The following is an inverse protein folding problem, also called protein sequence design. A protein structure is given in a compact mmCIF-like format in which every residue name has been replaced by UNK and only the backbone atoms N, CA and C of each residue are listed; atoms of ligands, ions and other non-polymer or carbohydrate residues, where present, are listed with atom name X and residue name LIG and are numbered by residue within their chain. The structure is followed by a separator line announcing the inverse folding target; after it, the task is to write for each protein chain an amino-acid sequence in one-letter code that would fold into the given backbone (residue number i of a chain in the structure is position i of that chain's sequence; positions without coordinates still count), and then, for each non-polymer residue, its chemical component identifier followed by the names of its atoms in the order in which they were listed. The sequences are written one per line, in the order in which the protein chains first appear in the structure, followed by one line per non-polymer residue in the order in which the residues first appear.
data_IF_137648265860
#
_entry.id   IF_137648265860
#
_cell.length_a   1.000
_cell.length_b   1.000
_cell.length_c   1.000
_cell.angle_alpha   90.00
_cell.angle_beta   90.00
_cell.angle_gamma   90.00
#
_symmetry.space_group_name_H-M   'P 1'
#
loop_
_entity.id
_entity.type
_entity.pdbx_description
1 polymer ?
#
# COMPACT_ATOMS: atom_id res chain seq x y z
N UNK A 1 16.44 18.83 -12.32
CA UNK A 1 16.32 16.98 -12.58
C UNK A 1 15.51 16.75 -11.54
N UNK A 2 15.00 17.42 -10.19
CA UNK A 2 14.52 16.90 -9.18
C UNK A 2 12.84 17.65 -9.52
N UNK A 3 12.98 18.69 -9.93
CA UNK A 3 11.58 18.72 -9.95
C UNK A 3 10.50 18.06 -11.30
N UNK A 4 11.41 17.76 -12.19
CA UNK A 4 10.94 16.85 -13.14
C UNK A 4 10.24 15.35 -12.81
N UNK A 5 11.64 14.70 -12.12
CA UNK A 5 10.98 13.84 -10.65
C UNK A 5 10.10 13.71 -9.88
N UNK A 6 10.34 14.67 -9.43
CA UNK A 6 9.11 15.30 -8.15
C UNK A 6 7.70 14.93 -8.92
N UNK A 7 7.38 15.35 -10.21
CA UNK A 7 6.65 16.01 -10.97
C UNK A 7 5.84 14.90 -11.65
N UNK A 8 6.76 14.24 -11.49
CA UNK A 8 6.15 12.53 -12.50
C UNK A 8 5.33 12.31 -11.37
N UNK A 9 6.21 11.61 -10.12
CA UNK A 9 5.15 11.26 -9.20
C UNK A 9 4.40 11.80 -8.87
N UNK A 10 3.97 12.84 -8.58
CA UNK A 10 2.77 13.78 -8.48
C UNK A 10 1.70 13.76 -9.19
N UNK A 11 1.97 13.76 -10.84
CA UNK A 11 1.22 13.75 -11.54
C UNK A 11 0.38 11.81 -11.50
N UNK A 12 1.43 11.24 -11.45
CA UNK A 12 1.16 9.64 -10.93
C UNK A 12 0.25 9.83 -10.17
N UNK A 13 0.51 10.07 -9.29
CA UNK A 13 -0.16 9.52 -7.56
C UNK A 13 -1.34 10.22 -7.77
N UNK A 14 -1.66 11.39 -8.11
CA UNK A 14 -2.51 12.20 -8.31
C UNK A 14 -3.47 11.81 -9.67
N UNK A 15 -3.21 11.08 -10.40
CA UNK A 15 -3.93 10.09 -11.40
C UNK A 15 -4.42 8.61 -11.12
N UNK A 16 -3.35 8.09 -10.37
CA UNK A 16 -3.73 6.76 -9.43
C UNK A 16 -5.12 7.13 -8.02
N UNK A 17 -4.86 8.79 -7.44
CA UNK A 17 -6.14 8.81 -6.65
C UNK A 17 -7.36 9.26 -7.06
N UNK A 18 -7.09 9.78 -8.22
CA UNK A 18 -8.46 10.43 -8.97
C UNK A 18 -9.24 9.30 -9.66
N UNK A 19 -8.55 8.29 -9.96
CA UNK A 19 -8.78 7.04 -10.66
C UNK A 19 -9.66 6.15 -9.54
N UNK A 20 -8.82 6.00 -8.49
CA UNK A 20 -9.36 5.05 -7.04
C UNK A 20 -10.79 5.93 -6.92
N UNK A 21 -10.72 7.49 -6.53
CA UNK A 21 -11.58 7.82 -6.66
C UNK A 21 -13.10 7.82 -7.50
N UNK A 22 -13.07 7.74 -8.56
CA UNK A 22 -13.65 7.66 -9.78
C UNK A 22 -14.40 5.84 -9.26
N UNK A 23 -13.28 4.97 -9.22
CA UNK A 23 -13.74 3.44 -8.98
C UNK A 23 -14.77 3.39 -7.20
N UNK A 24 -14.55 4.47 -6.81
CA UNK A 24 -15.33 4.52 -5.47
C UNK A 24 -16.35 5.01 -5.55
N UNK A 25 -16.30 5.98 -6.31
CA UNK A 25 -17.96 7.03 -6.66
C UNK A 25 -18.46 5.85 -7.52
N UNK A 26 -18.80 5.46 -8.55
CA UNK A 26 -19.26 4.30 -9.43
C UNK A 26 -19.80 3.63 -8.76
N UNK A 27 -19.04 2.49 -7.19
CA UNK A 27 -19.00 1.75 -6.66
C UNK A 27 -20.93 2.69 -5.68
N UNK A 28 -20.34 3.77 -4.86
CA UNK A 28 -21.44 4.50 -4.17
C UNK A 28 -23.12 4.69 -5.01
N UNK A 29 -22.53 5.24 -5.92
CA UNK A 29 -24.03 5.15 -7.16
C UNK A 29 -24.46 3.53 -7.59
N UNK A 30 -23.72 2.94 -7.75
CA UNK A 30 -24.91 1.66 -7.58
C UNK A 30 -25.17 0.92 -6.85
N UNK A 31 -24.54 0.59 -5.78
CA UNK A 31 -24.86 0.53 -4.58
C UNK A 31 -25.74 0.60 -3.45
N UNK A 32 -25.97 2.68 -3.90
CA UNK A 32 -26.61 3.09 -3.01
C UNK A 32 -25.81 3.14 -1.31
N UNK A 33 -26.66 3.10 -0.39
CA UNK A 33 -26.61 3.21 1.12
C UNK A 33 -26.20 1.99 1.79
N UNK A 34 -26.03 0.69 0.47
CA UNK A 34 -25.31 -0.43 1.20
C UNK A 34 -23.26 -0.47 0.87
N UNK A 35 -23.13 0.89 0.16
CA UNK A 35 -22.06 1.20 -0.27
C UNK A 35 -21.05 0.87 1.04
N UNK A 36 -20.91 1.83 1.52
CA UNK A 36 -20.13 1.97 3.02
C UNK A 36 -20.20 1.24 3.98
N UNK A 37 -21.50 0.41 3.88
CA UNK A 37 -21.38 -1.25 4.80
C UNK A 37 -20.39 -2.42 4.31
N UNK A 38 -20.56 -2.21 3.30
CA UNK A 38 -19.85 -3.37 2.40
C UNK A 38 -18.08 -3.11 2.33
N UNK A 39 -17.90 -1.63 1.88
CA UNK A 39 -16.51 -1.54 1.87
C UNK A 39 -15.55 -1.28 3.20
N UNK A 40 -16.85 -1.23 3.92
CA UNK A 40 -16.36 -1.00 5.41
C UNK A 40 -15.85 -2.08 5.83
N UNK A 41 -16.56 -3.27 5.60
CA UNK A 41 -16.01 -5.10 6.01
C UNK A 41 -14.50 -5.35 5.25
N UNK A 42 -14.93 -4.51 4.36
CA UNK A 42 -13.15 -5.12 3.40
C UNK A 42 -12.52 -4.02 4.22
N UNK A 43 -12.30 -2.88 4.36
CA UNK A 43 -11.46 -1.76 4.67
C UNK A 43 -10.94 -2.26 6.12
N UNK A 44 -11.62 -2.72 7.12
CA UNK A 44 -11.64 -2.96 8.56
C UNK A 44 -10.30 -4.15 8.13
N UNK A 45 -10.86 -5.07 7.66
CA UNK A 45 -10.05 -6.65 7.62
C UNK A 45 -8.24 -6.20 6.81
N UNK A 46 -8.41 -4.92 5.99
CA UNK A 46 -7.07 -4.30 5.31
C UNK A 46 -6.48 -3.58 6.05
N UNK A 47 -7.80 -2.98 7.16
CA UNK A 47 -6.83 -2.46 8.47
C UNK A 47 -6.34 -3.03 9.85
N UNK A 48 -6.93 -4.11 9.57
CA UNK A 48 -6.65 -4.80 10.69
C UNK A 48 -5.08 -5.36 10.43
N UNK A 49 -5.13 -6.01 9.04
CA UNK A 49 -3.79 -6.84 9.00
C UNK A 49 -2.89 -5.71 8.54
N UNK A 50 -3.36 -4.83 8.01
CA UNK A 50 -2.30 -3.55 7.83
C UNK A 50 -1.63 -2.91 9.26
N UNK A 51 -2.15 -2.82 9.96
CA UNK A 51 -1.71 -3.26 11.57
C UNK A 51 -0.66 -3.50 11.94
N UNK A 52 -0.30 -5.04 11.05
CA UNK A 52 1.25 -6.07 11.31
C UNK A 52 1.76 -5.22 10.07
N UNK A 53 1.31 -4.76 8.92
CA UNK A 53 2.33 -4.45 8.10
C UNK A 53 3.86 -3.46 8.11
N UNK A 54 3.87 -2.65 9.18
CA UNK A 54 5.26 -2.38 9.98
C UNK A 54 6.32 -3.44 9.58
N UNK A 55 5.95 -4.55 10.01
CA UNK A 55 6.88 -5.49 10.47
C UNK A 55 7.60 -5.35 8.46
N UNK A 56 7.12 -5.44 8.09
CA UNK A 56 7.52 -5.48 6.26
C UNK A 56 8.54 -4.75 6.35
N UNK A 57 7.90 -3.68 7.01
CA UNK A 57 9.51 -2.66 6.23
C UNK A 57 9.89 -2.09 8.12
N UNK A 58 10.69 -2.37 8.45
CA UNK A 58 11.50 -1.36 9.74
C UNK A 58 12.62 -0.65 9.63
N UNK A 59 12.21 0.01 8.77
CA UNK A 59 13.19 0.96 8.21
C UNK A 59 13.88 0.86 6.78
N UNK A 60 13.84 -0.76 6.77
CA UNK A 60 14.72 -1.10 5.20
C UNK A 60 14.42 -0.83 4.42
N UNK A 61 13.42 -0.46 3.72
CA UNK A 61 13.23 0.72 2.30
C UNK A 61 14.50 1.93 2.11
N UNK A 62 14.26 2.57 3.22
CA UNK A 62 15.27 4.26 3.47
C UNK A 62 16.29 3.47 3.68
N UNK A 63 16.94 2.51 4.13
CA UNK A 63 18.27 1.65 3.99
C UNK A 63 18.86 1.20 2.82
N UNK A 64 17.89 1.11 2.47
CA UNK A 64 18.49 0.35 0.42
C UNK A 64 18.39 1.28 -0.11
N UNK A 65 17.43 2.39 -0.06
CA UNK A 65 17.59 3.81 -0.90
C UNK A 65 19.18 4.50 -0.66
N UNK A 66 19.26 4.24 0.88
CA UNK A 66 20.41 5.47 1.23
C UNK A 66 21.47 4.33 1.19
N UNK A 67 21.73 3.15 0.78
CA UNK A 67 23.03 2.75 0.05
C UNK A 67 23.13 2.76 -1.40
N UNK A 68 22.39 2.20 -1.98
CA UNK A 68 22.36 2.72 -3.28
C UNK A 68 22.71 3.68 -3.76
N UNK A 69 21.98 4.75 -3.29
CA UNK A 69 22.46 6.36 -3.54
C UNK A 69 23.75 6.78 -3.20
N UNK A 70 24.26 6.22 -2.13
CA UNK A 70 25.78 6.40 -1.71
C UNK A 70 26.51 5.62 -2.71
N UNK A 71 26.03 4.98 -3.64
CA UNK A 71 26.77 4.43 -4.49
C UNK A 71 27.34 2.92 -4.31
N UNK A 72 26.72 2.33 -3.54
CA UNK A 72 27.26 0.99 -3.09
C UNK A 72 26.94 -0.04 -4.16
N UNK A 73 27.54 -1.25 -3.99
CA UNK A 73 27.58 -2.45 -5.21
C UNK A 73 25.92 -3.00 -5.27
N UNK A 74 25.23 -2.82 -6.59
CA UNK A 74 23.87 -2.79 -6.37
C UNK A 74 23.21 -4.24 -6.97
N UNK A 75 24.58 -5.32 -7.20
CA UNK A 75 23.91 -6.67 -7.11
C UNK A 75 24.10 -7.22 -5.68
N UNK A 76 24.59 -6.85 -5.10
CA UNK A 76 25.07 -6.92 -3.25
C UNK A 76 23.88 -6.14 -2.59
N UNK A 77 23.55 -4.99 -3.31
CA UNK A 77 22.21 -4.13 -2.47
C UNK A 77 20.64 -4.89 -2.57
N UNK A 78 20.99 -5.30 -3.65
CA UNK A 78 19.59 -5.56 -4.54
C UNK A 78 19.29 -7.28 -3.60
N UNK A 79 20.69 -8.70 -3.54
CA UNK A 79 20.54 -9.70 -3.26
C UNK A 79 19.73 -9.38 -2.06
N UNK A 80 21.08 -8.69 -0.70
CA UNK A 80 20.67 -8.64 0.41
C UNK A 80 19.13 -7.82 0.61
N UNK A 81 18.58 -7.25 0.02
CA UNK A 81 17.51 -6.47 0.13
C UNK A 81 16.33 -7.03 0.21
N UNK A 82 16.30 -7.93 -0.84
CA UNK A 82 15.44 -9.27 -1.37
C UNK A 82 15.14 -9.99 -0.23
N UNK A 83 16.72 -10.83 0.80
CA UNK A 83 16.73 -11.87 1.52
C UNK A 83 15.85 -11.02 2.98
N UNK A 84 16.38 -9.77 2.93
CA UNK A 84 15.62 -9.01 4.54
C UNK A 84 13.90 -8.44 3.79
N UNK A 85 13.54 -8.45 2.54
CA UNK A 85 12.02 -8.29 2.58
C UNK A 85 11.51 -9.51 2.51
N UNK A 86 12.10 -10.95 1.77
CA UNK A 86 11.10 -11.93 2.16
C UNK A 86 11.29 -12.58 3.75
N UNK A 87 12.27 -12.39 4.55
CA UNK A 87 12.12 -12.78 6.07
C UNK A 87 11.22 -11.62 6.90
N UNK A 88 11.19 -10.70 6.23
CA UNK A 88 10.03 -9.51 7.34
C UNK A 88 8.65 -10.08 6.82
N UNK A 89 8.38 -9.83 5.42
CA UNK A 89 6.92 -10.65 4.61
C UNK A 89 6.81 -11.83 5.40
N UNK A 90 7.84 -12.65 5.57
CA UNK A 90 7.09 -14.10 6.26
C UNK A 90 7.07 -14.02 7.92
N UNK A 91 7.76 -13.28 8.55
CA UNK A 91 7.49 -12.93 10.09
C UNK A 91 5.89 -12.26 10.32
N UNK A 92 6.05 -10.92 9.34
CA UNK A 92 4.46 -10.53 9.24
C UNK A 92 3.21 -11.22 8.75
N UNK A 93 3.67 -12.11 7.92
CA UNK A 93 2.37 -13.44 7.45
C UNK A 93 2.34 -14.33 9.00
N UNK A 94 3.37 -15.01 9.13
CA UNK A 94 3.64 -15.96 10.87
C UNK A 94 2.92 -14.79 12.05
N UNK A 95 3.14 -13.56 11.99
CA UNK A 95 2.14 -13.14 12.90
C UNK A 95 1.09 -12.93 12.95
N UNK A 96 0.76 -12.74 11.53
CA UNK A 96 -0.63 -12.34 11.72
C UNK A 96 -1.59 -13.68 11.71
N UNK A 97 -1.20 -14.69 11.44
CA UNK A 97 -1.61 -16.15 11.60
C UNK A 97 -1.72 -16.24 12.77
N UNK A 98 -0.57 -16.11 14.25
CA UNK A 98 -0.52 -16.52 15.11
C UNK A 98 -1.44 -15.79 15.96
N UNK A 99 -1.57 -14.75 15.93
CA UNK A 99 -2.64 -13.16 16.57
C UNK A 99 -4.08 -14.03 15.89
N UNK A 100 -4.46 -14.85 15.06
CA UNK A 100 -5.64 -15.14 14.45
C UNK A 100 -6.02 -16.88 15.48
N UNK A 101 -4.98 -17.10 15.61
CA UNK A 101 -4.45 -18.65 15.82
C UNK A 101 -4.90 -18.47 17.76
N UNK A 102 -4.06 -17.18 18.12
CA UNK A 102 -4.55 -17.22 19.46
C UNK A 102 -5.89 -16.56 20.31
N UNK A 103 -6.49 -15.66 19.05
CA UNK A 103 -7.64 -14.96 19.20
C UNK A 103 -9.07 -16.32 18.67
N UNK A 104 -8.33 -17.37 18.64
CA UNK A 104 -9.43 -18.82 18.44
C UNK A 104 -9.74 -19.24 19.60
N UNK A 105 -7.64 -19.84 19.80
CA UNK A 105 -7.77 -20.97 20.61
C UNK A 105 -7.62 -21.07 21.95
N UNK A 106 -6.65 -19.71 22.34
CA UNK A 106 -6.69 -19.16 23.43
C UNK A 106 -7.46 -18.53 24.56
N UNK A 107 -8.46 -17.29 23.44
CA UNK A 107 -9.13 -16.24 24.03
C UNK A 107 -10.77 -17.09 23.92
N UNK A 108 -10.68 -18.26 23.21
CA UNK A 108 -11.92 -18.50 22.56
C UNK A 108 -13.33 -17.48 22.37
N UNK A 109 -12.56 -16.47 21.15
CA UNK A 109 -13.62 -15.78 20.69
C UNK A 109 -13.43 -15.92 19.19
N UNK A 110 -14.75 -16.12 18.36
CA UNK A 110 -14.82 -15.79 17.84
C UNK A 110 -14.76 -14.36 16.72
N UNK A 111 -14.15 -14.82 15.29
CA UNK A 111 -14.52 -13.10 14.81
C UNK A 111 -15.70 -13.08 14.23
N UNK A 112 -16.55 -12.06 14.69
CA UNK A 112 -18.03 -12.32 14.39
C UNK A 112 -17.69 -10.78 12.99
N UNK A 113 -18.81 -10.74 12.42
CA UNK A 113 -19.75 -9.64 11.86
C UNK A 113 -19.01 -8.82 10.93
N UNK A 114 -17.58 -8.06 11.01
CA UNK A 114 -16.99 -7.14 9.86
C UNK A 114 -15.57 -8.02 9.81
N UNK A 115 -15.66 -9.49 10.35
CA UNK A 115 -13.85 -9.49 10.21
C UNK A 115 -14.40 -11.25 9.57
N UNK A 116 -15.18 -11.11 9.06
CA UNK A 116 -14.67 -12.39 8.25
C UNK A 116 -13.19 -13.40 8.03
N UNK A 117 -13.04 -14.41 8.62
CA UNK A 117 -11.60 -14.39 8.64
C UNK A 117 -10.96 -14.69 7.43
N UNK A 118 -11.92 -15.25 6.49
CA UNK A 118 -11.55 -15.24 4.79
C UNK A 118 -10.92 -13.90 4.26
N UNK A 119 -11.61 -12.80 4.82
CA UNK A 119 -11.18 -11.53 4.03
C UNK A 119 -9.48 -11.59 4.93
N UNK A 120 -9.61 -11.17 6.31
CA UNK A 120 -8.10 -11.88 6.47
C UNK A 120 -7.58 -12.34 5.87
N UNK A 121 -7.34 -13.62 5.42
CA UNK A 121 -6.25 -13.98 4.80
C UNK A 121 -6.48 -13.75 3.27
N UNK A 122 -7.28 -13.09 2.90
CA UNK A 122 -6.78 -12.44 1.60
C UNK A 122 -6.32 -11.13 1.59
N UNK A 123 -6.28 -9.95 2.57
CA UNK A 123 -5.53 -9.29 2.74
C UNK A 123 -4.04 -9.79 3.66
N UNK A 124 -3.82 -11.02 4.11
CA UNK A 124 -2.42 -11.27 4.28
C UNK A 124 -1.67 -11.64 2.76
N UNK A 125 -2.23 -11.96 1.84
CA UNK A 125 -1.78 -12.47 0.48
C UNK A 125 -1.58 -10.78 -0.18
N UNK A 126 -2.73 -9.74 0.15
CA UNK A 126 -2.68 -8.39 -0.74
C UNK A 126 -1.16 -8.30 -0.19
N UNK A 127 -0.98 -7.80 1.21
CA UNK A 127 0.11 -7.40 1.80
C UNK A 127 1.61 -8.04 1.48
N UNK A 128 1.55 -9.95 1.36
CA UNK A 128 2.53 -9.78 0.85
C UNK A 128 3.02 -9.68 -0.48
N UNK A 129 2.26 -9.36 -1.68
CA UNK A 129 2.42 -8.93 -2.70
C UNK A 129 2.45 -7.47 -3.31
N UNK A 130 1.94 -6.37 -2.05
CA UNK A 130 2.32 -5.29 -1.93
C UNK A 130 3.89 -4.85 -1.66
N UNK A 131 4.17 -5.59 -0.35
CA UNK A 131 5.55 -5.62 0.34
C UNK A 131 6.69 -6.27 -0.79
N UNK A 132 6.38 -7.32 -1.73
CA UNK A 132 7.42 -7.77 -2.43
C UNK A 132 7.65 -6.69 -3.75
N UNK A 133 6.33 -6.10 -3.96
CA UNK A 133 6.15 -5.10 -5.40
C UNK A 133 7.24 -3.64 -4.90
N UNK A 134 7.42 -3.46 -3.28
CA UNK A 134 8.35 -2.53 -3.10
C UNK A 134 10.00 -2.60 -3.08
N UNK A 135 9.98 -3.74 -3.42
CA UNK A 135 11.63 -4.01 -4.24
C UNK A 135 11.98 -3.32 -5.27
N UNK A 136 11.48 -3.46 -6.33
CA UNK A 136 11.17 -3.31 -7.00
C UNK A 136 11.50 -1.45 -7.64
N UNK A 137 10.44 -1.17 -6.60
CA UNK A 137 10.24 0.36 -6.61
C UNK A 137 10.96 1.04 -5.77
N UNK A 138 11.61 0.60 -4.19
CA UNK A 138 12.62 1.08 -3.76
C UNK A 138 14.23 1.11 -4.57
N UNK A 139 14.44 0.04 -5.46
CA UNK A 139 15.44 -0.31 -6.30
C UNK A 139 15.76 1.24 -7.48
N UNK A 140 14.18 1.05 -7.78
CA UNK A 140 14.34 2.29 -9.40
C UNK A 140 14.10 3.74 -8.76
N UNK A 141 13.77 3.80 -7.62
CA UNK A 141 13.32 5.01 -6.93
C UNK A 141 14.74 5.42 -6.54
N UNK A 142 15.91 4.63 -5.82
CA UNK A 142 17.11 5.01 -5.42
C UNK A 142 18.27 5.19 -6.66
N UNK A 143 17.69 4.99 -7.49
CA UNK A 143 18.67 4.77 -9.05
C UNK A 143 17.73 6.40 -10.27
N UNK A 144 17.18 6.94 -9.11
CA UNK A 144 16.29 8.20 -9.50
C UNK A 144 15.52 7.79 -11.26
N UNK A 145 15.39 6.84 -11.13
CA UNK A 145 14.24 5.92 -12.27
C UNK A 145 12.70 5.79 -12.02
N UNK A 146 12.10 7.25 -11.24
CA UNK A 146 11.07 7.43 -11.00
C UNK A 146 10.58 7.15 -11.90
N UNK A 147 10.28 7.22 -13.13
CA UNK A 147 9.02 6.91 -14.58
C UNK A 147 8.93 5.31 -14.04
N UNK A 148 9.79 4.62 -14.01
CA UNK A 148 9.69 3.25 -13.95
C UNK A 148 8.88 2.71 -12.81
N UNK A 149 9.25 3.25 -11.90
CA UNK A 149 8.26 2.50 -10.89
C UNK A 149 6.76 3.27 -10.46
N UNK A 150 7.13 4.39 -11.07
CA UNK A 150 5.66 4.64 -10.90
C UNK A 150 4.36 4.23 -11.51
N UNK A 151 5.05 3.47 -13.22
CA UNK A 151 4.42 2.86 -14.11
C UNK A 151 3.85 1.93 -12.84
N UNK A 152 4.52 0.73 -12.57
CA UNK A 152 4.08 -0.24 -11.41
C UNK A 152 3.60 -0.17 -10.41
N UNK A 153 3.69 1.71 -9.83
CA UNK A 153 2.48 1.67 -8.95
C UNK A 153 1.41 2.18 -10.04
N UNK A 154 1.14 2.74 -10.79
CA UNK A 154 -0.36 2.94 -11.54
C UNK A 154 -0.79 1.46 -11.85
N UNK A 155 -0.19 0.27 -12.71
CA UNK A 155 -0.88 -0.80 -12.84
C UNK A 155 -1.65 -1.36 -11.47
N UNK A 156 -1.18 -1.31 -9.88
CA UNK A 156 -1.92 -1.61 -9.18
C UNK A 156 -3.41 -1.06 -9.76
N UNK A 157 -3.42 0.40 -9.92
CA UNK A 157 -4.37 1.46 -9.63
C UNK A 157 -5.29 1.16 -10.82
N UNK A 158 -4.96 1.24 -11.70
CA UNK A 158 -5.71 0.73 -13.32
C UNK A 158 -6.53 -0.62 -13.03
N UNK A 159 -5.38 -2.16 -12.51
CA UNK A 159 -5.97 -3.41 -12.53
C UNK A 159 -7.26 -3.40 -11.20
N UNK A 160 -6.55 -2.67 -10.07
CA UNK A 160 -7.90 -2.60 -9.12
C UNK A 160 -9.31 -1.92 -9.53
N UNK A 161 -9.56 -0.64 -10.07
CA UNK A 161 -10.53 0.27 -10.06
C UNK A 161 -11.05 -0.69 -11.36
N UNK A 162 -10.68 -1.06 -12.25
CA UNK A 162 -11.09 -1.90 -13.42
C UNK A 162 -11.77 -2.72 -12.88
N UNK A 163 -11.47 -3.83 -12.10
CA UNK A 163 -12.05 -5.11 -11.65
C UNK A 163 -13.12 -4.20 -10.62
N UNK A 164 -12.76 -3.36 -9.41
CA UNK A 164 -13.97 -3.04 -9.06
C UNK A 164 -15.44 -2.18 -9.74
N UNK A 165 -15.28 -1.60 -10.81
CA UNK A 165 -16.41 -1.50 -11.38
C UNK A 165 -16.92 -2.76 -12.34
N UNK A 166 -16.27 -3.82 -12.56
CA UNK A 166 -17.22 -4.94 -13.37
C UNK A 166 -17.60 -5.42 -11.97
N UNK A 167 -17.11 -5.99 -10.65
CA UNK A 167 -17.44 -6.21 -9.23
C UNK A 167 -19.03 -5.79 -9.01
N UNK A 168 -18.97 -4.20 -9.56
CA UNK A 168 -20.26 -3.28 -9.01
C UNK A 168 -21.20 -3.30 -9.80
N UNK A 169 -20.67 -3.64 -11.22
CA UNK A 169 -21.73 -4.08 -12.15
C UNK A 169 -22.50 -5.44 -12.03
N UNK A 170 -21.55 -6.40 -11.65
CA UNK A 170 -22.45 -7.45 -11.72
C UNK A 170 -23.84 -7.68 -10.05
N UNK A 171 -24.08 -6.62 -9.44
CA UNK A 171 -25.06 -6.62 -8.40
C UNK A 171 -24.37 -7.22 -7.00
N UNK A 172 -25.51 -7.27 -5.76
CA UNK A 172 -25.46 -7.79 -4.86
C UNK A 172 -26.18 -8.91 -4.44
N UNK A 173 -25.95 -9.86 -3.76
CA UNK A 173 -26.69 -11.03 -3.51
C UNK A 173 -26.46 -12.13 -2.30
N UNK A 174 -27.12 -11.60 -1.41
CA UNK A 174 -26.76 -11.91 0.20
C UNK A 174 -25.81 -11.79 0.77
N UNK A 175 -25.39 -10.12 0.40
CA UNK A 175 -24.19 -9.67 1.27
C UNK A 175 -24.54 -9.57 2.68
N UNK A 176 -23.85 -9.73 3.87
CA UNK A 176 -24.03 -9.72 5.57
C UNK A 176 -23.16 -8.45 5.63
N UNK A 177 -24.17 -7.38 6.21
CA UNK A 177 -23.31 -5.75 6.63
C UNK A 177 -23.69 -5.98 8.07
N UNK A 178 -23.44 -5.07 8.86
CA UNK A 178 -23.60 -4.88 10.40
C UNK A 178 -24.13 -3.68 10.37
N UNK A 179 -25.24 -2.96 10.70
CA UNK A 179 -25.57 -1.87 10.76
C UNK A 179 -26.26 -1.25 12.59
N UNK A 180 -26.43 -0.21 13.06
CA UNK A 180 -26.51 0.02 14.05
C UNK A 180 -28.17 -0.52 14.26
N UNK A 181 -28.94 -1.10 13.18
CA UNK A 181 -30.33 -1.43 13.34
C UNK A 181 -30.08 -3.49 13.33
N UNK A 182 -28.80 -3.99 13.89
CA UNK A 182 -28.25 -4.72 13.48
C UNK A 182 -28.19 -5.67 11.98
N UNK A 183 -28.05 -6.97 11.90
CA UNK A 183 -27.56 -7.60 11.22
C UNK A 183 -28.89 -7.68 9.64
N UNK A 184 -27.61 -6.92 8.82
CA UNK A 184 -28.48 -7.18 7.39
C UNK A 184 -28.22 -8.09 6.08
N UNK A 185 -29.49 -8.88 5.54
CA UNK A 185 -28.63 -8.84 4.23
C UNK A 185 -28.95 -8.37 3.01
N UNK A 186 -28.26 -7.93 2.30
CA UNK A 186 -28.32 -7.04 1.47
C UNK A 186 -28.66 -7.71 -0.14
N UNK A 187 -29.51 -6.95 -0.76
CA UNK A 187 -29.69 -7.62 -2.43
C UNK A 187 -29.98 -6.56 -2.91
N UNK A 188 -29.03 -6.02 -4.11
CA UNK A 188 -29.03 -5.15 -5.03
C UNK A 188 -28.99 -5.78 -6.48
N UNK A 189 -29.93 -5.88 -7.14
CA UNK A 189 -30.17 -6.59 -8.30
C UNK A 189 -29.07 -5.91 -9.63
N UNK A 190 -29.05 -7.27 -10.54
CA UNK A 190 -27.24 -6.17 -11.18
C UNK A 190 -28.00 -5.17 -12.15
N UNK A 191 -27.07 -4.41 -12.24
CA UNK A 191 -27.37 -2.84 -13.10
C UNK A 191 -27.41 -3.04 -14.76
N UNK A 192 -26.73 -4.32 -15.00
CA UNK A 192 -27.19 -5.38 -16.61
C UNK A 192 -27.27 -6.42 -16.23
N UNK A 193 -28.19 -7.68 -17.26
CA UNK A 193 -27.95 -8.62 -17.24
C UNK A 193 -26.60 -8.74 -18.01
N UNK A 194 -25.64 -9.98 -17.88
CA UNK A 194 -24.78 -10.15 -18.95
C UNK A 194 -24.71 -10.73 -19.79
N UNK A 195 -24.02 -11.24 -20.86
CA UNK A 195 -24.28 -11.97 -21.78
C UNK A 195 -24.49 -13.06 -21.02
N UNK A 196 -25.45 -14.35 -21.83
CA UNK A 196 -25.37 -15.92 -21.52
C UNK A 196 -24.08 -16.23 -20.87
N UNK A 197 -23.20 -16.70 -21.48
CA UNK A 197 -21.78 -16.99 -21.56
C UNK A 197 -20.94 -16.43 -19.78
N UNK A 198 -20.96 -15.04 -19.57
CA UNK A 198 -21.17 -14.52 -18.22
C UNK A 198 -21.83 -14.70 -17.06
N UNK A 199 -23.13 -15.29 -17.22
CA UNK A 199 -23.90 -15.46 -15.96
C UNK A 199 -23.00 -16.38 -14.58
N UNK A 200 -22.26 -17.27 -15.11
CA UNK A 200 -21.41 -17.91 -14.17
C UNK A 200 -21.27 -16.82 -13.18
N UNK A 201 -20.36 -16.19 -13.78
CA UNK A 201 -19.03 -14.97 -13.12
C UNK A 201 -20.13 -14.07 -12.63
N UNK A 202 -21.23 -13.42 -13.16
CA UNK A 202 -21.82 -12.73 -13.00
C UNK A 202 -22.37 -13.62 -11.37
N UNK A 203 -23.20 -14.41 -11.35
CA UNK A 203 -23.50 -15.30 -10.15
C UNK A 203 -22.46 -14.98 -8.98
N UNK A 204 -21.44 -15.71 -9.51
CA UNK A 204 -20.47 -16.04 -8.44
C UNK A 204 -19.80 -14.29 -7.60
N UNK A 205 -19.21 -13.30 -8.61
CA UNK A 205 -19.44 -12.43 -7.89
C UNK A 205 -20.16 -11.48 -7.54
N UNK A 206 -21.67 -11.84 -7.65
CA UNK A 206 -22.60 -11.17 -6.48
C UNK A 206 -22.47 -11.67 -5.06
N UNK A 207 -22.43 -13.00 -5.53
CA UNK A 207 -22.88 -13.97 -3.95
C UNK A 207 -21.33 -13.96 -3.38
N UNK A 208 -20.56 -13.77 -3.76
CA UNK A 208 -18.94 -13.43 -3.13
C UNK A 208 -18.56 -12.07 -3.04
N UNK A 209 -19.41 -10.63 -3.00
CA UNK A 209 -19.03 -9.55 -3.12
C UNK A 209 -17.79 -8.97 -2.28
N UNK A 210 -17.90 -9.30 -1.30
CA UNK A 210 -16.64 -8.93 0.04
C UNK A 210 -15.81 -9.62 -0.26
N UNK A 211 -15.59 -10.81 -0.89
CA UNK A 211 -14.19 -11.33 -1.30
C UNK A 211 -13.94 -11.10 -2.47
N UNK A 212 -14.45 -10.70 -3.71
CA UNK A 212 -14.01 -10.31 -4.98
C UNK A 212 -13.66 -9.43 -4.80
N UNK A 213 -14.50 -7.97 -4.09
CA UNK A 213 -13.83 -6.70 -3.85
C UNK A 213 -12.20 -7.50 -3.43
N UNK A 214 -12.02 -7.75 -2.13
CA UNK A 214 -10.73 -8.03 -1.54
C UNK A 214 -9.48 -8.83 -2.94
N UNK A 215 -10.56 -9.46 -3.50
CA UNK A 215 -9.67 -10.07 -4.64
C UNK A 215 -9.35 -9.27 -5.57
N UNK A 216 -9.98 -8.10 -6.05
CA UNK A 216 -9.48 -7.10 -6.60
C UNK A 216 -8.70 -5.97 -6.19
N UNK A 217 -8.20 -5.79 -5.11
CA UNK A 217 -6.86 -5.50 -4.61
C UNK A 217 -6.13 -6.54 -4.42
N UNK A 218 -5.93 -7.87 -3.87
CA UNK A 218 -4.94 -8.84 -4.87
C UNK A 218 -4.30 -8.73 -5.92
N UNK A 219 -5.23 -8.57 -7.30
CA UNK A 219 -4.84 -8.49 -8.35
C UNK A 219 -4.02 -6.91 -8.98
N UNK A 220 -4.28 -6.34 -8.25
CA UNK A 220 -4.34 -4.80 -7.88
C UNK A 220 -2.16 -5.03 -7.75
N UNK A 221 -1.93 -5.45 -6.41
CA UNK A 221 -0.55 -5.82 -5.96
C UNK A 221 -0.12 -6.76 -6.95
N UNK A 222 -0.50 -7.42 -7.36
CA UNK A 222 0.02 -8.96 -8.00
C UNK A 222 0.46 -7.69 -9.43
N UNK A 223 -0.35 -7.04 -9.80
CA UNK A 223 -0.27 -6.37 -11.24
C UNK A 223 1.24 -5.64 -10.79
N UNK A 224 0.99 -4.76 -9.90
CA UNK A 224 2.87 -3.80 -9.37
C UNK A 224 3.53 -4.61 -9.13
N UNK A 225 3.33 -6.04 -8.71
CA UNK A 225 4.85 -6.70 -8.20
C UNK A 225 5.36 -7.57 -9.49
N UNK A 226 4.17 -7.66 -10.45
CA UNK A 226 4.60 -8.72 -11.95
C UNK A 226 5.16 -7.77 -12.39
N UNK A 227 5.06 -5.88 -13.30
CA UNK A 227 5.04 -5.16 -13.62
C UNK A 227 6.65 -4.28 -13.14
N UNK A 228 6.52 -4.14 -11.55
CA UNK A 228 7.87 -3.60 -10.73
C UNK A 228 9.04 -4.72 -11.44
N UNK A 229 8.87 -6.48 -11.28
CA UNK A 229 9.91 -7.19 -11.41
C UNK A 229 10.35 -7.29 -13.01
N UNK A 230 9.48 -7.19 -13.84
CA UNK A 230 9.88 -6.59 -15.25
C UNK A 230 10.76 -5.54 -15.43
N UNK A 231 10.51 -4.14 -14.93
CA UNK A 231 10.99 -2.82 -14.92
C UNK A 231 12.34 -3.59 -13.95
N UNK A 232 12.66 -4.17 -13.19
CA UNK A 232 13.78 -4.59 -12.31
C UNK A 232 14.54 -5.85 -13.16
N UNK A 233 14.44 -6.29 -14.17
CA UNK A 233 14.65 -7.46 -14.55
C UNK A 233 16.44 -7.16 -15.21
N UNK A 234 16.59 -5.68 -16.11
CA UNK A 234 18.04 -4.98 -16.40
C UNK A 234 18.49 -4.74 -15.50
N UNK A 235 18.62 -4.98 -14.20
CA UNK A 235 19.58 -5.19 -13.01
C UNK A 235 20.13 -6.13 -12.20
N UNK A 236 21.63 -6.33 -11.93
CA UNK A 236 22.10 -6.81 -11.17
C UNK A 236 21.28 -7.30 -10.10
N UNK A 237 21.45 -9.10 -9.95
CA UNK A 237 20.93 -9.17 -8.32
C UNK A 237 21.93 -10.38 -7.86
N UNK A 238 22.83 -9.88 -6.79
CA UNK A 238 23.62 -10.43 -6.86
C UNK A 238 23.23 -11.94 -5.51
N UNK A 239 23.82 -12.60 -4.84
CA UNK A 239 23.50 -13.34 -3.27
C UNK A 239 23.52 -11.90 -2.18
N UNK A 240 23.08 -12.56 -1.11
CA UNK A 240 22.59 -11.63 -0.45
C UNK A 240 23.99 -11.66 1.00
N UNK A 241 24.79 -10.63 0.77
CA UNK A 241 25.88 -9.76 1.25
C UNK A 241 25.93 -9.79 2.99
N UNK A 242 26.68 -10.85 3.78
CA UNK A 242 26.84 -10.18 5.40
C UNK A 242 26.69 -8.82 5.35
N UNK A 243 28.49 -8.30 4.92
CA UNK A 243 28.43 -7.02 5.23
C UNK A 243 27.59 -5.54 5.05
N UNK A 244 26.37 -5.79 4.60
CA UNK A 244 25.63 -5.29 3.86
C UNK A 244 24.17 -5.40 4.50
N UNK A 245 24.26 -7.14 4.94
CA UNK A 245 23.19 -6.86 6.21
C UNK A 245 23.64 -6.16 7.43
N UNK A 246 24.31 -6.47 7.55
CA UNK A 246 25.08 -5.64 9.13
C UNK A 246 24.93 -3.85 8.46
N UNK A 247 25.45 -3.59 7.41
CA UNK A 247 24.97 -1.86 7.18
C UNK A 247 23.34 -1.31 7.04
N UNK A 248 23.08 -2.23 6.87
CA UNK A 248 21.04 -2.40 6.51
C UNK A 248 20.84 -2.02 8.04
N UNK A 249 20.61 -3.10 8.70
CA UNK A 249 21.00 -3.10 10.16
C UNK A 249 20.66 -2.06 10.83
N UNK A 250 22.27 -1.59 10.84
CA UNK A 250 22.22 -0.46 11.38
C UNK A 250 21.84 1.12 11.29
N UNK A 251 21.51 0.67 10.23
CA UNK A 251 20.89 2.32 9.69
C UNK A 251 18.97 1.93 9.78
N UNK A 252 18.59 0.25 10.01
CA UNK A 252 17.17 0.20 9.95
C UNK A 252 16.71 0.55 11.39
N UNK A 253 17.02 -0.17 12.39
CA UNK A 253 17.47 0.07 13.73
C UNK A 253 17.08 1.08 14.32
N UNK A 254 17.59 2.13 13.97
CA UNK A 254 16.79 3.51 14.77
C UNK A 254 15.86 4.15 14.10
N UNK A 255 15.36 3.44 12.92
CA UNK A 255 14.55 3.80 12.02
C UNK A 255 13.25 3.34 12.32
N UNK A 256 13.63 1.88 13.40
CA UNK A 256 11.96 0.85 13.58
C UNK A 256 11.08 1.97 14.40
N UNK A 257 12.00 2.71 15.48
CA UNK A 257 10.64 3.50 15.97
C UNK A 257 9.43 4.37 15.25
N UNK A 258 10.21 5.24 14.46
CA UNK A 258 9.31 6.34 13.57
C UNK A 258 8.48 5.39 12.95
N UNK A 259 8.91 4.52 12.15
CA UNK A 259 8.09 3.90 11.34
C UNK A 259 6.97 3.28 12.22
N UNK A 260 7.52 2.17 13.26
CA UNK A 260 6.07 1.56 13.68
C UNK A 260 5.26 2.57 14.40
N UNK A 261 5.65 3.93 14.28
CA UNK A 261 4.55 4.77 15.03
C UNK A 261 3.53 5.35 13.60
N UNK A 262 4.28 5.97 12.67
CA UNK A 262 3.65 6.24 11.24
C UNK A 262 2.81 5.11 10.94
N UNK A 263 3.33 3.69 10.69
CA UNK A 263 2.20 2.55 10.52
C UNK A 263 0.95 2.38 11.34
N UNK A 264 1.50 2.38 13.13
CA UNK A 264 0.33 2.44 13.53
C UNK A 264 -0.61 3.50 13.41
N UNK A 265 -0.03 5.00 13.41
CA UNK A 265 -1.24 6.04 12.89
C UNK A 265 -1.96 6.20 11.79
N UNK A 266 -1.15 5.30 10.99
CA UNK A 266 -2.12 5.07 9.44
C UNK A 266 -3.26 3.82 9.21
N UNK A 267 -3.48 3.15 10.58
CA UNK A 267 -4.50 1.87 10.31
C UNK A 267 -5.07 2.05 11.99
N UNK A 268 -4.48 2.48 12.95
CA UNK A 268 -5.08 2.22 14.28
C UNK A 268 -6.80 3.02 14.38
N UNK A 269 -6.96 4.33 14.08
CA UNK A 269 -7.65 4.78 13.51
C UNK A 269 -9.34 4.00 13.14
N UNK A 270 -8.87 3.12 12.21
CA UNK A 270 -10.33 2.61 11.42
C UNK A 270 -10.00 0.90 11.91
N UNK A 271 -9.21 0.20 13.02
CA UNK A 271 -9.42 -0.96 13.70
C UNK A 271 -10.04 -0.82 14.93
N UNK A 272 -9.61 0.51 15.75
CA UNK A 272 -10.44 1.46 16.75
C UNK A 272 -12.14 1.40 16.05
N UNK A 273 -12.18 2.50 15.06
CA UNK A 273 -13.41 2.27 14.91
C UNK A 273 -14.17 0.71 14.59
N UNK A 274 -13.78 0.04 13.77
CA UNK A 274 -14.47 -1.33 13.53
C UNK A 274 -14.80 -2.52 14.42
N UNK A 275 -13.97 -2.08 16.16
CA UNK A 275 -13.89 -2.46 17.14
C UNK A 275 -14.71 -2.15 17.82
N UNK A 276 -15.22 -0.52 18.21
CA UNK A 276 -16.26 -0.28 18.92
C UNK A 276 -17.51 -0.01 17.73
N UNK A 277 -17.36 0.23 17.05
CA UNK A 277 -18.48 1.14 16.40
C UNK A 277 -19.17 -0.31 14.81
N UNK A 278 -19.45 0.60 13.89
CA UNK A 278 -20.33 -0.39 12.48
C UNK A 278 -19.48 -0.36 11.40
N UNK A 279 -19.67 -0.88 10.26
CA UNK A 279 -18.75 -1.35 9.17
C UNK A 279 -19.42 -0.10 8.82
N UNK A 280 -20.48 0.44 8.40
CA UNK A 280 -20.82 1.37 7.55
C UNK A 280 -19.84 2.87 8.35
N UNK A 281 -19.98 3.15 9.48
CA UNK A 281 -19.02 4.30 10.12
C UNK A 281 -17.34 3.85 9.50
N UNK A 282 -17.08 2.70 9.64
CA UNK A 282 -15.35 2.79 8.51
C UNK A 282 -15.55 2.60 7.39
N UNK A 283 -16.67 2.22 6.97
CA UNK A 283 -16.46 3.18 5.47
C UNK A 283 -16.78 4.42 4.82
N UNK A 284 -17.65 5.13 6.16
CA UNK A 284 -17.34 6.62 5.93
C UNK A 284 -16.17 7.63 5.91
N UNK A 285 -15.40 6.99 6.93
CA UNK A 285 -14.54 7.62 7.46
C UNK A 285 -13.23 7.27 6.37
N UNK A 286 -13.28 6.22 6.02
CA UNK A 286 -12.01 6.10 4.85
C UNK A 286 -12.38 6.85 3.36
N UNK A 287 -13.85 6.83 3.32
CA UNK A 287 -13.85 7.53 2.38
C UNK A 287 -13.07 8.93 2.38
N UNK A 288 -13.65 9.88 3.64
CA UNK A 288 -12.83 10.95 3.91
C UNK A 288 -11.64 10.90 3.67
N UNK A 289 -10.97 10.05 4.99
CA UNK A 289 -9.62 9.83 4.19
C UNK A 289 -8.73 9.71 3.42
N UNK A 290 -9.31 9.48 2.09
CA UNK A 290 -9.22 9.36 1.03
C UNK A 290 -8.94 10.64 0.16
N UNK A 291 -9.61 11.55 0.46
CA UNK A 291 -9.80 13.39 0.09
C UNK A 291 -8.92 13.52 1.05
N UNK A 292 -8.36 13.31 2.40
CA UNK A 292 -7.20 13.89 2.94
C UNK A 292 -5.62 13.82 2.50
N UNK A 293 -5.88 12.07 1.91
CA UNK A 293 -4.16 11.65 1.39
C UNK A 293 -4.17 12.65 0.07
N UNK A 294 -4.95 13.59 -0.49
CA UNK A 294 -4.55 13.94 -1.72
C UNK A 294 -3.88 15.24 -1.47
N UNK A 295 -3.94 15.77 -0.33
CA UNK A 295 -3.37 17.14 0.30
C UNK A 295 -2.12 16.59 0.61
N UNK A 296 -1.91 15.35 0.74
CA UNK A 296 -0.52 14.44 1.44
C UNK A 296 0.19 14.23 0.16
N UNK A 297 0.09 14.57 -0.81
CA UNK A 297 0.25 14.18 -2.15
C UNK A 297 1.44 14.87 -2.89
N UNK A 298 1.93 16.03 -2.60
CA UNK A 298 2.94 17.30 -2.99
C UNK A 298 3.92 16.69 -1.56
N UNK A 299 3.60 16.64 -0.73
CA UNK A 299 5.15 16.57 0.48
C UNK A 299 5.52 14.42 -0.19
N UNK A 300 4.94 13.83 -0.06
CA UNK A 300 5.07 12.52 -0.49
C UNK A 300 6.27 12.90 -1.90
N UNK A 301 5.69 13.07 -2.85
CA UNK A 301 6.26 13.16 -3.99
C UNK A 301 7.90 13.74 -3.91
N UNK A 302 7.83 14.81 -3.34
CA UNK A 302 9.34 15.10 -3.00
C UNK A 302 10.43 14.83 -2.12
N UNK A 303 9.55 14.01 -0.80
CA UNK A 303 10.42 13.33 -0.12
C UNK A 303 10.72 11.95 -0.94
N UNK A 304 10.08 11.27 -2.20
CA UNK A 304 10.60 10.05 -2.50
C UNK A 304 11.84 10.79 -3.22
N UNK A 305 12.10 12.01 -4.04
CA UNK A 305 13.51 12.82 -4.78
C UNK A 305 14.31 13.11 -3.91
N UNK A 306 13.71 13.48 -2.57
CA UNK A 306 14.95 14.28 -1.45
C UNK A 306 15.67 13.32 -0.88
N UNK A 307 15.34 12.50 -0.33
CA UNK A 307 15.87 11.41 0.53
C UNK A 307 17.54 10.95 -0.50
N UNK A 308 17.06 10.44 -1.98
CA UNK A 308 18.23 10.11 -2.49
C UNK A 308 19.30 10.62 -2.89
N UNK A 309 18.67 12.03 -2.97
CA UNK A 309 19.59 13.64 -3.42
C UNK A 309 20.35 13.88 -2.14
N UNK A 310 19.95 13.76 -1.48
CA UNK A 310 20.75 14.21 0.15
C UNK A 310 21.77 12.98 0.43
N UNK A 311 21.34 11.68 0.35
CA UNK A 311 22.58 10.97 0.54
C UNK A 311 23.42 10.97 -0.43
N UNK A 312 23.42 10.73 -2.09
CA UNK A 312 23.83 11.18 -3.09
C UNK A 312 24.95 12.10 -3.05
N UNK A 313 24.16 13.37 -2.31
CA UNK A 313 25.14 14.91 -1.97
C UNK A 313 26.42 14.47 -1.26
N UNK A 314 25.46 13.57 -0.02
CA UNK A 314 26.51 13.85 1.33
C UNK A 314 27.79 12.75 0.79
N UNK A 315 27.50 11.86 -0.14
CA UNK A 315 28.72 11.03 -0.70
C UNK A 315 29.92 11.77 -1.30
N UNK A 316 29.07 12.67 -2.38
CA UNK A 316 29.39 13.40 -3.75
C UNK A 316 30.45 14.49 -3.00
N UNK A 317 30.03 15.45 -1.97
CA UNK A 317 30.99 16.28 -1.37
C UNK A 317 31.47 16.08 0.02
N UNK A 318 31.61 14.29 0.08
CA UNK A 318 32.20 14.25 1.15
C UNK A 318 33.51 15.06 1.74
N UNK A 319 34.47 15.08 0.82
CA UNK A 319 35.33 15.86 0.84
C UNK A 319 35.31 17.21 0.89
N UNK A 320 34.76 18.55 0.63
CA UNK A 320 34.34 19.70 1.21
C UNK A 320 33.12 20.01 2.06
N UNK A 321 33.07 20.08 3.29
CA UNK A 321 32.03 20.22 3.82
C UNK A 321 31.38 21.40 3.78
N UNK A 322 31.52 22.42 3.38
CA UNK A 322 31.53 23.85 3.24
C UNK A 322 30.14 23.93 2.05
N UNK A 323 30.82 23.10 1.05
CA UNK A 323 30.00 22.95 -0.01
C UNK A 323 29.05 21.93 0.39
N UNK A 324 29.39 20.44 0.88
CA UNK A 324 27.85 20.01 1.02
C UNK A 324 26.79 20.73 2.26
N UNK A 325 26.91 21.20 3.23
CA UNK A 325 26.31 21.75 3.81
C UNK A 325 25.60 23.00 3.25
N UNK A 326 26.34 23.70 2.63
CA UNK A 326 25.30 25.19 1.51
C UNK A 326 24.38 24.25 0.68
N UNK A 327 25.07 23.50 -0.11
CA UNK A 327 23.96 22.40 -1.41
C UNK A 327 22.59 22.02 -0.41
N UNK A 328 23.38 21.34 0.62
CA UNK A 328 22.37 20.51 1.58
C UNK A 328 20.71 21.97 1.74
N UNK A 329 21.52 22.73 2.49
CA UNK A 329 20.76 23.95 2.75
C UNK A 329 19.81 24.65 1.95
N UNK A 330 20.40 24.58 0.54
CA UNK A 330 19.43 25.51 -0.56
C UNK A 330 18.96 24.02 -1.08
N UNK A 331 18.82 22.94 -1.32
CA UNK A 331 17.91 22.02 -1.39
C UNK A 331 17.16 21.72 -0.50
N UNK A 332 16.96 21.75 0.63
CA UNK A 332 16.52 21.87 1.61
C UNK A 332 15.50 22.79 1.29
N UNK A 333 15.84 24.68 1.52
CA UNK A 333 14.38 25.72 1.59
C UNK A 333 13.57 25.42 0.42
N UNK A 334 14.29 24.88 -0.86
CA UNK A 334 14.07 24.94 -2.04
C UNK A 334 12.41 23.73 -1.85
N UNK A 335 12.47 22.78 -1.34
CA UNK A 335 11.90 21.96 -1.09
C UNK A 335 10.74 21.97 -0.36
N UNK A 336 11.11 23.40 0.90
CA UNK A 336 10.43 23.70 1.95
C UNK A 336 9.41 24.79 1.40
N UNK A 337 10.14 25.61 0.97
CA UNK A 337 9.34 26.66 -0.26
C UNK A 337 8.37 25.95 -1.26
N UNK A 338 8.31 25.19 -1.71
CA UNK A 338 7.64 24.48 -3.12
C UNK A 338 6.87 23.73 -2.24
N UNK A 339 6.93 22.99 -0.70
CA UNK A 339 6.23 22.46 -0.19
C UNK A 339 4.90 23.34 0.71
N UNK A 340 5.03 24.73 0.96
CA UNK A 340 4.94 25.88 1.50
C UNK A 340 3.73 26.58 0.43
N UNK A 341 3.79 26.49 -0.68
CA UNK A 341 3.05 26.98 -1.55
C UNK A 341 2.11 26.15 -2.56
N UNK A 342 1.74 24.95 -1.89
CA UNK A 342 0.89 23.99 -2.69
C UNK A 342 -0.63 23.28 -1.02
N UNK A 343 0.91 23.09 0.12
CA UNK A 343 0.00 22.77 1.45
C UNK A 343 -0.06 24.19 1.98
#
# INVERSE_FOLDING_TARGET
MIAKNSFIIMITQGTCAVLGMFGLFAISKIWGEHAPGIMGVVWFGMSFVGAFSFITNLGFDAAHVKKISEGKDLGKCNGTYIAIKLILTGIFAASVISTIIIWKYVLNEQFYDSTRESVIYLFIAYYVFFSLAQIPIMTLNSLKKNAKSQISILSDTVMRVFLLLIIALAGISGALIVTDAGTQIVNVPARYVWPAFFHPIQAFLSTHIIGAISFAYIAGALSMFVVGFIMLRKYPISRPDKEYMSMYLRFAVPMMIPVLFSFLNSYLDKVILGYYWTSVEVGYYFAVQRISFFVMLVPSAIGIVLFPTISSMYVKYRSNVKKRNHQLVQLTRFSERYISMVT
#
